data_IF_337881789729
#
_entry.id   IF_337881789729
#
_cell.length_a   1.000
_cell.length_b   1.000
_cell.length_c   1.000
_cell.angle_alpha   90.00
_cell.angle_beta   90.00
_cell.angle_gamma   90.00
#
_symmetry.space_group_name_H-M   'P 1'
#
loop_
_entity.id
_entity.type
_entity.pdbx_description
1 polymer ?
#
# COMPACT_ATOMS: atom_id res chain seq x y z
N UNK A 1 2.96 -18.76 17.47
CA UNK A 1 3.82 -19.52 16.81
C UNK A 1 4.52 -21.12 16.30
N UNK A 2 3.89 -21.84 17.26
CA UNK A 2 3.89 -22.91 16.48
C UNK A 2 3.51 -23.65 15.26
N UNK A 3 2.01 -22.80 14.80
CA UNK A 3 1.88 -23.30 13.52
C UNK A 3 3.03 -23.20 12.86
N UNK A 4 4.01 -22.35 12.42
CA UNK A 4 4.65 -22.13 11.10
C UNK A 4 6.30 -22.83 11.87
N UNK A 5 6.58 -22.73 12.75
CA UNK A 5 8.00 -23.22 13.49
C UNK A 5 7.77 -25.08 13.41
N UNK A 6 6.72 -25.75 13.21
CA UNK A 6 7.18 -27.04 13.74
C UNK A 6 7.02 -27.79 12.12
N UNK A 7 6.39 -27.26 11.14
CA UNK A 7 6.29 -27.32 9.72
C UNK A 7 8.02 -27.19 9.12
N UNK A 8 8.59 -26.22 9.21
CA UNK A 8 9.86 -25.74 9.27
C UNK A 8 10.64 -26.71 9.31
N UNK A 9 10.43 -27.24 10.92
CA UNK A 9 11.73 -27.41 11.68
C UNK A 9 11.84 -29.62 11.02
N UNK A 10 9.87 -29.77 10.60
CA UNK A 10 9.83 -30.90 10.32
C UNK A 10 10.38 -31.13 8.54
N UNK A 11 10.56 -29.92 8.13
CA UNK A 11 11.62 -29.98 6.95
C UNK A 11 12.78 -29.62 6.75
N UNK A 12 13.54 -29.60 7.98
CA UNK A 12 15.22 -29.40 8.41
C UNK A 12 15.51 -28.09 8.26
N UNK A 13 14.93 -26.85 8.78
CA UNK A 13 15.61 -26.16 9.29
C UNK A 13 15.78 -25.66 10.71
N UNK A 14 17.18 -25.81 10.92
CA UNK A 14 17.73 -25.77 12.19
C UNK A 14 18.41 -24.48 12.94
N UNK A 15 17.60 -23.34 12.15
CA UNK A 15 17.91 -21.72 12.37
C UNK A 15 17.18 -21.28 13.49
N UNK A 16 17.44 -19.93 13.82
CA UNK A 16 16.61 -19.67 14.97
C UNK A 16 15.56 -18.76 13.59
N UNK A 17 14.21 -18.64 14.90
CA UNK A 17 12.98 -18.10 14.03
C UNK A 17 12.51 -16.77 14.52
N UNK A 18 12.50 -15.47 14.08
CA UNK A 18 12.21 -14.00 14.95
C UNK A 18 11.32 -13.70 13.80
N UNK A 19 10.23 -13.10 14.37
CA UNK A 19 9.44 -12.33 14.03
C UNK A 19 9.00 -11.10 14.24
N UNK A 20 9.23 -10.23 13.03
CA UNK A 20 9.53 -8.36 13.15
C UNK A 20 8.30 -8.56 12.19
N UNK A 21 8.20 -6.82 12.28
CA UNK A 21 6.74 -6.14 11.52
C UNK A 21 7.67 -6.48 10.24
N UNK A 22 6.47 -6.08 9.26
CA UNK A 22 6.56 -6.06 8.20
C UNK A 22 6.64 -4.77 7.49
N UNK A 23 6.49 -3.44 8.64
CA UNK A 23 6.97 -2.21 8.11
C UNK A 23 8.64 -1.86 8.59
N UNK A 24 8.68 -3.26 9.47
CA UNK A 24 10.34 -2.88 9.74
C UNK A 24 11.20 -3.59 8.65
N UNK A 25 10.59 -4.66 8.39
CA UNK A 25 11.28 -5.24 6.65
C UNK A 25 11.02 -4.69 5.66
N UNK A 26 9.92 -3.40 5.36
CA UNK A 26 10.38 -2.79 4.34
C UNK A 26 11.06 -1.59 4.67
N UNK A 27 11.20 -1.31 5.72
CA UNK A 27 12.10 -0.06 5.53
C UNK A 27 13.73 -0.75 5.77
N UNK A 28 13.86 -1.75 6.42
CA UNK A 28 15.31 -2.74 6.12
C UNK A 28 15.61 -3.21 4.25
N UNK A 29 14.77 -2.96 3.92
CA UNK A 29 15.13 -2.98 2.76
C UNK A 29 15.52 -2.07 1.52
N UNK A 30 15.16 -0.45 1.95
CA UNK A 30 15.73 0.24 1.42
C UNK A 30 16.86 1.24 1.91
N UNK A 31 16.98 1.57 3.59
CA UNK A 31 18.12 1.54 4.31
C UNK A 31 18.44 0.92 5.56
N UNK A 32 19.74 1.24 5.59
CA UNK A 32 20.56 0.74 6.85
C UNK A 32 21.07 1.88 7.81
N UNK A 33 20.16 3.15 7.37
CA UNK A 33 20.78 4.48 8.61
C UNK A 33 19.99 4.24 10.11
N UNK A 34 20.40 5.09 10.76
CA UNK A 34 20.58 4.90 12.21
C UNK A 34 19.12 5.17 12.45
N UNK A 35 18.71 6.79 11.71
CA UNK A 35 17.16 6.64 12.08
C UNK A 35 16.66 7.08 10.46
N UNK A 36 15.59 6.54 10.63
CA UNK A 36 15.08 6.66 9.56
C UNK A 36 13.43 7.02 9.46
N UNK A 37 12.69 6.71 8.57
CA UNK A 37 11.41 6.83 7.76
C UNK A 37 10.57 5.22 7.55
N UNK A 38 10.26 4.76 7.45
CA UNK A 38 9.36 3.78 6.86
C UNK A 38 8.11 4.07 6.84
N UNK A 39 7.07 4.36 5.32
CA UNK A 39 6.02 4.47 4.72
C UNK A 39 5.20 3.23 3.88
N UNK A 40 4.07 2.48 4.54
CA UNK A 40 3.26 1.91 3.82
C UNK A 40 2.54 2.80 3.19
N UNK A 41 2.24 2.33 1.41
CA UNK A 41 0.84 3.06 0.86
C UNK A 41 0.34 2.07 -0.03
N UNK A 42 -0.52 1.11 0.42
CA UNK A 42 -1.17 0.46 -0.30
C UNK A 42 -3.05 0.40 -0.51
N UNK A 43 -3.75 -0.61 0.21
CA UNK A 43 -5.07 -0.35 0.67
C UNK A 43 -4.74 0.47 1.88
N UNK A 44 -4.54 0.67 2.73
CA UNK A 44 -4.17 1.26 3.71
C UNK A 44 -3.04 2.19 3.59
N UNK A 45 -2.70 2.87 4.42
CA UNK A 45 -1.19 3.85 4.84
C UNK A 45 -1.01 3.78 6.71
N UNK A 46 0.32 3.60 6.86
CA UNK A 46 1.13 4.04 7.83
C UNK A 46 1.90 4.62 7.60
N UNK A 47 2.81 5.20 8.74
CA UNK A 47 4.19 5.56 8.95
C UNK A 47 4.87 4.67 10.20
N UNK A 48 6.05 5.11 10.08
CA UNK A 48 6.87 4.45 11.51
C UNK A 48 8.40 5.19 10.82
N UNK A 49 8.68 5.40 12.54
CA UNK A 49 10.35 5.97 13.02
C UNK A 49 11.35 4.70 12.88
N UNK A 50 12.05 4.81 12.50
CA UNK A 50 12.99 3.64 12.53
C UNK A 50 14.61 4.12 13.60
N UNK A 51 14.75 3.82 14.09
CA UNK A 51 16.04 4.20 15.05
C UNK A 51 17.00 2.64 15.77
N UNK A 52 17.68 2.94 15.29
CA UNK A 52 18.61 1.55 15.88
C UNK A 52 18.02 0.03 15.65
N UNK A 53 17.60 0.06 14.17
CA UNK A 53 17.04 -1.06 14.07
C UNK A 53 15.62 -1.49 14.55
N UNK A 54 14.78 -0.54 15.02
CA UNK A 54 13.68 -0.97 16.07
C UNK A 54 12.71 0.26 15.53
N UNK A 55 11.62 -0.06 15.42
CA UNK A 55 10.78 0.53 15.50
C UNK A 55 10.67 1.33 16.51
N UNK A 56 10.40 2.89 16.78
CA UNK A 56 10.31 3.67 18.30
C UNK A 56 8.90 4.60 17.92
N UNK A 57 8.43 4.21 16.91
CA UNK A 57 6.93 5.81 17.22
C UNK A 57 6.52 4.84 15.28
N UNK A 58 5.01 5.24 15.77
CA UNK A 58 4.06 4.58 15.19
C UNK A 58 3.03 6.01 14.39
N UNK A 59 2.52 6.40 13.01
CA UNK A 59 1.31 6.88 13.11
C UNK A 59 0.64 6.78 12.16
N UNK A 60 -0.98 6.39 12.01
CA UNK A 60 -2.06 5.90 11.51
C UNK A 60 -1.73 4.86 10.90
N UNK A 61 -2.45 3.99 10.22
CA UNK A 61 -2.78 2.71 10.01
C UNK A 61 -4.14 2.03 10.76
N UNK A 62 -4.61 2.58 11.54
CA UNK A 62 -6.03 2.40 11.98
C UNK A 62 -6.98 2.13 11.61
N UNK A 63 -7.40 1.67 9.81
CA UNK A 63 -7.94 1.05 9.52
C UNK A 63 -8.85 1.93 8.76
N UNK A 64 -9.62 1.72 7.58
CA UNK A 64 -10.62 2.52 6.74
C UNK A 64 -11.37 3.87 7.37
N UNK A 65 -11.94 3.18 8.29
CA UNK A 65 -12.53 4.12 8.94
C UNK A 65 -12.30 5.44 9.68
N UNK A 66 -11.13 5.33 10.54
CA UNK A 66 -10.69 6.32 11.35
C UNK A 66 -8.56 6.35 11.06
N UNK A 67 -8.34 5.90 10.31
CA UNK A 67 -7.03 6.05 9.64
C UNK A 67 -7.35 6.07 8.25
N UNK A 68 -5.87 5.18 7.91
CA UNK A 68 -5.12 4.57 6.23
C UNK A 68 -5.56 5.80 5.40
N UNK A 69 -4.89 7.48 6.11
CA UNK A 69 -5.18 8.83 5.58
C UNK A 69 -4.45 8.78 4.34
N UNK A 70 -4.62 9.19 2.96
CA UNK A 70 -3.48 8.50 1.65
C UNK A 70 -3.30 7.75 0.76
N UNK A 71 -4.41 6.30 1.53
CA UNK A 71 -4.01 5.14 1.17
C UNK A 71 -4.72 5.15 -0.19
N UNK A 72 -4.83 3.86 -0.88
CA UNK A 72 -5.59 3.81 -1.86
C UNK A 72 -7.11 3.67 -1.61
N UNK A 73 -7.54 3.00 -0.94
CA UNK A 73 -8.82 3.51 -0.31
C UNK A 73 -9.85 5.12 -0.21
N UNK A 74 -8.63 5.42 0.55
CA UNK A 74 -8.81 7.10 0.82
C UNK A 74 -8.70 7.53 -0.76
N UNK A 75 -7.78 7.25 -1.76
CA UNK A 75 -8.22 7.62 -3.32
C UNK A 75 -9.41 7.08 -3.76
N UNK A 76 -9.50 5.69 -3.56
CA UNK A 76 -10.97 5.18 -4.24
C UNK A 76 -12.10 5.93 -3.99
N UNK A 77 -11.83 6.13 -2.82
CA UNK A 77 -12.98 6.04 -1.99
C UNK A 77 -13.70 8.32 -2.76
N UNK A 78 -12.30 8.56 -3.02
CA UNK A 78 -12.50 10.12 -2.70
C UNK A 78 -12.84 9.88 -4.56
N UNK A 79 -12.56 8.73 -5.75
CA UNK A 79 -13.36 8.89 -6.82
C UNK A 79 -14.84 8.72 -7.31
N UNK A 80 -15.07 7.26 -5.81
CA UNK A 80 -16.34 7.26 -5.87
C UNK A 80 -17.16 8.65 -5.36
N UNK A 81 -16.69 9.60 -4.48
CA UNK A 81 -17.63 10.75 -3.88
C UNK A 81 -17.63 11.82 -4.99
N UNK A 82 -16.27 11.68 -5.50
CA UNK A 82 -16.15 12.72 -6.94
C UNK A 82 -17.57 12.61 -7.75
N UNK A 83 -17.46 11.20 -8.30
CA UNK A 83 -18.60 10.91 -9.26
C UNK A 83 -20.28 11.07 -8.53
N UNK A 84 -20.26 10.61 -7.53
CA UNK A 84 -21.42 11.22 -6.53
C UNK A 84 -21.87 12.58 -6.69
N UNK A 85 -20.69 13.59 -6.54
CA UNK A 85 -21.12 15.22 -6.40
C UNK A 85 -21.58 15.82 -7.69
N UNK A 86 -20.83 15.16 -9.08
CA UNK A 86 -20.86 15.61 -9.96
C UNK A 86 -22.39 15.22 -10.53
N UNK A 87 -22.74 13.72 -10.32
CA UNK A 87 -24.26 12.99 -10.68
C UNK A 87 -25.28 13.90 -9.26
N UNK A 88 -24.95 14.39 -8.55
CA UNK A 88 -26.12 14.80 -7.79
C UNK A 88 -26.19 16.69 -7.74
N UNK A 89 -25.07 16.84 -8.71
CA UNK A 89 -25.26 18.51 -9.21
C UNK A 89 -24.35 19.37 -8.20
N UNK A 90 -23.51 18.84 -7.30
CA UNK A 90 -22.86 19.77 -6.31
C UNK A 90 -21.16 19.76 -6.74
N UNK A 91 -20.68 18.96 -7.70
CA UNK A 91 -19.19 18.66 -8.48
C UNK A 91 -18.95 19.16 -9.46
N UNK A 92 -18.41 19.80 -10.08
CA UNK A 92 -17.61 19.65 -11.20
C UNK A 92 -18.02 18.30 -12.27
N UNK A 93 -17.96 18.39 -13.42
CA UNK A 93 -17.88 17.66 -14.70
C UNK A 93 -16.12 17.06 -14.33
N UNK A 94 -16.07 15.54 -14.40
CA UNK A 94 -14.73 14.54 -14.56
C UNK A 94 -14.64 13.68 -15.41
N UNK A 95 -13.75 12.92 -15.90
CA UNK A 95 -13.45 11.91 -17.09
C UNK A 95 -13.54 11.06 -16.08
N UNK A 96 -13.79 11.16 -13.97
CA UNK A 96 -13.82 9.71 -13.42
C UNK A 96 -14.88 9.39 -13.64
N UNK A 97 -15.99 10.33 -13.41
CA UNK A 97 -17.57 10.12 -13.42
C UNK A 97 -17.93 8.51 -14.12
N UNK A 98 -17.71 9.21 -16.08
CA UNK A 98 -18.02 7.73 -16.52
C UNK A 98 -17.43 6.64 -16.24
N UNK A 99 -16.14 6.88 -16.07
CA UNK A 99 -15.24 5.70 -15.60
C UNK A 99 -15.59 4.74 -14.01
N UNK A 100 -15.93 5.59 -12.91
CA UNK A 100 -16.59 4.96 -11.97
C UNK A 100 -17.88 4.14 -12.31
N UNK A 101 -18.74 5.19 -12.83
CA UNK A 101 -20.09 4.40 -13.25
C UNK A 101 -19.70 3.46 -13.93
N UNK A 102 -18.90 3.19 -15.21
CA UNK A 102 -18.49 1.92 -15.73
C UNK A 102 -17.75 0.52 -14.43
N UNK A 103 -16.86 0.71 -13.55
CA UNK A 103 -16.37 0.40 -13.13
C UNK A 103 -17.01 -0.40 -12.23
N UNK A 104 -18.24 0.51 -12.02
CA UNK A 104 -19.79 -0.20 -11.36
C UNK A 104 -21.07 -1.03 -11.70
N UNK A 105 -20.06 -1.09 -13.06
CA UNK A 105 -21.44 -1.95 -13.91
C UNK A 105 -22.57 -0.89 -14.37
N UNK A 106 -22.61 0.25 -14.54
CA UNK A 106 -23.53 1.34 -14.29
C UNK A 106 -23.43 1.39 -15.30
N UNK A 107 -23.86 0.89 -16.97
CA UNK A 107 -23.77 1.37 -18.79
C UNK A 107 -24.98 1.45 -19.20
N UNK A 108 -25.24 2.21 -20.06
CA UNK A 108 -26.73 2.45 -20.91
C UNK A 108 -27.17 4.04 -20.89
N UNK A 109 -27.93 4.45 -22.29
CA UNK A 109 -28.49 5.43 -22.59
C UNK A 109 -29.17 6.28 -21.64
N UNK A 110 -29.63 5.16 -20.49
CA UNK A 110 -30.51 5.75 -19.54
C UNK A 110 -29.75 6.43 -18.04
N UNK A 111 -28.63 7.02 -18.32
CA UNK A 111 -28.06 7.41 -16.84
C UNK A 111 -28.13 8.82 -16.58
N UNK A 112 -28.69 9.35 -17.65
CA UNK A 112 -29.18 10.57 -16.99
C UNK A 112 -30.86 10.98 -17.12
N UNK A 113 -31.54 9.94 -17.51
CA UNK A 113 -33.11 9.68 -17.00
C UNK A 113 -33.40 10.38 -15.54
N UNK A 114 -34.17 11.26 -15.55
CA UNK A 114 -34.51 11.76 -13.92
C UNK A 114 -35.12 10.35 -13.42
N UNK A 115 -34.93 10.10 -12.46
CA UNK A 115 -35.85 9.16 -11.18
C UNK A 115 -36.74 10.03 -10.82
N UNK A 116 -37.97 8.90 -9.72
CA UNK A 116 -38.96 9.82 -9.32
C UNK A 116 -38.91 10.80 -8.69
N UNK A 117 -37.58 10.71 -7.50
CA UNK A 117 -37.70 12.20 -7.12
C UNK A 117 -36.76 13.32 -8.07
N UNK A 118 -36.56 13.22 -9.19
CA UNK A 118 -36.17 14.06 -9.95
C UNK A 118 -34.38 13.95 -10.00
N UNK A 119 -33.73 12.82 -8.90
CA UNK A 119 -32.38 12.48 -8.91
C UNK A 119 -32.00 11.91 -10.33
N UNK A 120 -30.48 11.57 -11.11
CA UNK A 120 -30.21 11.25 -12.37
C UNK A 120 -30.80 9.30 -11.52
N UNK A 121 -30.83 8.80 -12.77
CA UNK A 121 -31.14 7.43 -11.99
C UNK A 121 -30.13 6.63 -12.12
N UNK A 122 -29.01 6.92 -12.25
CA UNK A 122 -27.00 6.58 -12.60
C UNK A 122 -27.19 7.20 -11.01
N UNK A 123 -27.23 8.06 -10.24
CA UNK A 123 -27.11 8.34 -8.73
C UNK A 123 -27.79 7.65 -8.25
N UNK A 124 -28.84 7.00 -7.94
CA UNK A 124 -29.30 5.93 -7.50
C UNK A 124 -29.09 4.58 -7.21
N UNK A 125 -28.41 4.28 -8.99
CA UNK A 125 -27.93 3.12 -8.85
C UNK A 125 -26.53 2.96 -8.46
N UNK A 126 -25.60 4.11 -8.57
CA UNK A 126 -24.42 3.89 -7.87
C UNK A 126 -24.01 4.04 -6.36
N UNK A 127 -25.06 4.82 -5.84
CA UNK A 127 -25.36 4.76 -4.56
C UNK A 127 -25.61 2.90 -3.96
N UNK A 128 -26.47 2.65 -4.46
CA UNK A 128 -26.78 1.21 -4.56
C UNK A 128 -25.67 0.27 -4.80
N UNK A 129 -25.14 0.19 -5.17
CA UNK A 129 -23.98 -0.36 -5.20
C UNK A 129 -22.92 -0.40 -4.58
N UNK A 130 -22.38 1.03 -4.51
CA UNK A 130 -21.38 1.13 -3.75
C UNK A 130 -21.81 0.95 -2.32
N UNK A 131 -23.12 0.82 -1.52
CA UNK A 131 -23.36 0.60 -0.04
C UNK A 131 -23.86 -0.76 -0.05
N UNK A 132 -23.33 -1.67 -0.91
CA UNK A 132 -23.91 -2.94 -1.25
C UNK A 132 -22.15 -4.00 -1.49
N UNK A 133 -21.34 -3.38 -1.27
CA UNK A 133 -19.87 -3.49 -1.46
C UNK A 133 -19.45 -3.39 0.21
N UNK A 134 -18.12 -4.00 0.62
CA UNK A 134 -17.38 -4.26 1.52
C UNK A 134 -16.55 -2.90 1.54
N UNK A 135 -16.31 -2.17 2.22
CA UNK A 135 -15.65 -0.84 2.29
C UNK A 135 -14.38 -0.77 1.57
N UNK A 136 -13.87 -1.57 1.98
CA UNK A 136 -12.33 -1.79 1.39
C UNK A 136 -12.17 -1.96 -0.21
N UNK A 137 -13.37 -2.61 -0.71
CA UNK A 137 -13.57 -2.32 -1.82
C UNK A 137 -13.50 -1.34 -2.63
N UNK A 138 -13.66 -0.22 -2.14
CA UNK A 138 -13.24 1.20 -2.93
C UNK A 138 -11.77 1.80 -3.60
N UNK A 139 -10.99 0.84 -2.94
CA UNK A 139 -9.78 0.98 -3.22
C UNK A 139 -9.17 0.51 -4.54
N UNK A 140 -10.57 -0.70 -5.21
CA UNK A 140 -10.20 -0.72 -6.71
C UNK A 140 -10.37 0.57 -7.63
N UNK A 141 -11.02 1.60 -6.79
CA UNK A 141 -11.17 2.68 -7.99
C UNK A 141 -10.04 3.97 -7.93
N UNK A 142 -9.35 3.48 -6.96
CA UNK A 142 -7.44 4.45 -7.13
C UNK A 142 -7.36 4.20 -8.23
N UNK A 143 -6.91 3.63 -8.97
CA UNK A 143 -6.41 3.30 -10.58
C UNK A 143 -7.08 4.51 -11.16
N UNK A 144 -8.04 4.80 -11.56
CA UNK A 144 -8.72 5.69 -12.42
C UNK A 144 -8.35 6.59 -11.59
N UNK A 145 -8.34 7.19 -10.62
CA UNK A 145 -7.92 8.87 -10.08
C UNK A 145 -6.21 9.10 -10.73
N UNK A 146 -5.74 7.51 -11.34
CA UNK A 146 -4.56 8.00 -11.43
C UNK A 146 -4.48 7.64 -13.00
N UNK A 147 -4.87 7.34 -13.86
CA UNK A 147 -5.36 7.45 -15.21
C UNK A 147 -5.98 8.75 -15.54
N UNK A 148 -6.70 9.21 -14.65
CA UNK A 148 -7.36 10.54 -15.16
C UNK A 148 -6.66 11.77 -14.72
N UNK A 149 -5.59 11.57 -13.59
CA UNK A 149 -4.46 12.54 -13.55
C UNK A 149 -3.64 12.68 -14.28
N UNK A 150 -3.18 11.93 -15.54
CA UNK A 150 -2.64 11.06 -16.15
C UNK A 150 -2.79 12.00 -17.46
N UNK A 151 -4.27 12.31 -17.30
CA UNK A 151 -5.07 13.03 -18.67
C UNK A 151 -5.09 14.93 -18.06
N UNK A 152 -4.61 14.79 -17.09
CA UNK A 152 -4.78 16.16 -16.08
C UNK A 152 -6.23 17.09 -16.33
N UNK A 153 -6.61 15.90 -15.32
CA UNK A 153 -8.26 16.22 -14.43
C UNK A 153 -7.93 16.79 -13.26
N UNK A 154 -9.03 17.79 -13.24
CA UNK A 154 -8.28 18.94 -11.77
C UNK A 154 -8.86 18.14 -10.67
N UNK A 155 -10.13 17.13 -10.76
CA UNK A 155 -10.52 16.48 -9.87
C UNK A 155 -9.67 15.47 -9.28
N UNK A 156 -8.94 14.67 -10.07
CA UNK A 156 -8.18 13.38 -10.02
C UNK A 156 -6.71 14.22 -9.40
N UNK A 157 -6.24 15.17 -10.19
CA UNK A 157 -5.18 15.31 -9.15
C UNK A 157 -5.05 15.96 -8.30
N UNK A 158 -6.47 16.56 -8.05
CA UNK A 158 -7.14 17.20 -6.61
C UNK A 158 -7.00 16.09 -5.51
N UNK A 159 -7.72 14.72 -5.57
CA UNK A 159 -7.43 13.51 -5.05
C UNK A 159 -6.33 12.84 -4.26
N UNK A 160 -5.52 13.39 -5.49
CA UNK A 160 -3.99 12.84 -5.57
C UNK A 160 -3.13 13.82 -4.61
N UNK A 161 -3.68 14.95 -4.66
CA UNK A 161 -2.83 16.28 -4.07
C UNK A 161 -3.11 16.01 -2.55
N UNK A 162 -4.23 15.62 -1.86
CA UNK A 162 -4.71 15.97 -0.84
C UNK A 162 -4.17 14.51 -0.39
N UNK A 163 -4.69 13.15 -0.99
CA UNK A 163 -3.56 12.17 -0.64
C UNK A 163 -1.86 11.89 -0.29
N UNK A 164 -1.23 13.08 -1.06
CA UNK A 164 0.45 12.74 -0.88
C UNK A 164 0.43 13.68 0.41
N UNK A 165 -0.51 14.95 0.93
CA UNK A 165 -0.65 15.87 1.75
C UNK A 165 -1.00 14.98 3.26
N UNK A 166 -1.76 14.28 3.16
CA UNK A 166 -2.43 13.50 4.13
C UNK A 166 -0.91 12.41 4.60
N UNK A 167 -0.36 11.61 3.93
CA UNK A 167 0.81 10.49 3.52
C UNK A 167 2.16 12.00 4.67
N UNK A 168 2.43 13.24 4.31
CA UNK A 168 3.55 13.79 4.67
C UNK A 168 3.10 14.12 6.07
N UNK A 169 1.99 14.54 6.52
CA UNK A 169 1.32 14.57 7.86
C UNK A 169 1.51 13.71 8.56
N UNK A 170 1.57 12.03 8.17
CA UNK A 170 1.42 11.22 8.98
C UNK A 170 3.13 10.78 9.30
N UNK A 171 3.96 11.18 8.09
CA UNK A 171 5.43 11.15 8.00
C UNK A 171 5.64 12.14 9.64
N UNK A 172 5.18 13.51 9.12
CA UNK A 172 5.67 14.62 10.33
C UNK A 172 5.09 14.14 11.80
N UNK A 173 4.29 13.31 11.84
CA UNK A 173 3.61 13.04 13.69
C UNK A 173 4.97 11.84 14.11
N UNK A 174 5.52 11.29 12.98
CA UNK A 174 6.69 10.34 13.59
C UNK A 174 7.84 11.13 13.40
N UNK A 175 8.38 11.82 12.57
CA UNK A 175 9.49 12.80 12.31
C UNK A 175 10.01 13.59 13.63
N UNK A 176 11.41 13.62 14.11
CA UNK A 176 12.20 13.92 14.64
C UNK A 176 13.52 14.33 13.95
N UNK A 177 14.12 13.68 13.58
CA UNK A 177 15.44 13.97 12.85
C UNK A 177 15.58 14.22 11.33
N UNK A 178 16.56 14.58 10.42
CA UNK A 178 16.63 14.14 9.25
C UNK A 178 16.90 12.82 9.06
N UNK A 179 16.56 11.91 7.87
CA UNK A 179 16.77 10.72 7.49
C UNK A 179 16.00 10.15 6.41
N UNK A 180 16.68 8.81 5.69
CA UNK A 180 15.98 8.77 4.30
C UNK A 180 14.15 8.05 4.62
N UNK A 181 13.69 8.73 3.87
CA UNK A 181 11.77 8.11 4.29
C UNK A 181 11.76 6.79 2.43
N UNK A 182 11.60 5.43 3.28
CA UNK A 182 11.43 4.10 2.56
C UNK A 182 9.97 4.02 2.51
N UNK A 183 9.62 4.08 0.80
CA UNK A 183 8.54 3.93 0.97
C UNK A 183 7.87 2.73 -0.29
N UNK A 184 7.07 2.06 0.57
CA UNK A 184 6.40 0.49 0.09
C UNK A 184 5.01 0.76 -0.37
N UNK A 185 4.37 -0.72 -1.06
CA UNK A 185 2.88 -0.34 -1.50
C UNK A 185 2.92 -0.39 -2.51
N UNK A 186 1.45 -0.53 -3.18
CA UNK A 186 1.02 -0.87 -4.45
C UNK A 186 1.03 0.79 -5.37
N UNK A 187 0.34 1.38 -4.84
CA UNK A 187 -0.36 2.93 -4.71
C UNK A 187 0.85 3.43 -5.27
N UNK A 188 2.16 3.53 -4.67
CA UNK A 188 3.25 4.46 -4.68
C UNK A 188 4.37 3.95 -5.95
N UNK A 189 4.44 2.50 -6.08
CA UNK A 189 5.17 1.72 -7.04
C UNK A 189 4.79 1.80 -8.44
N UNK A 190 3.66 2.16 -8.98
CA UNK A 190 3.18 2.84 -10.06
C UNK A 190 3.97 4.11 -10.43
N UNK A 191 4.90 4.45 -11.16
CA UNK A 191 5.26 5.41 -12.09
C UNK A 191 4.08 6.07 -11.97
N UNK A 192 4.51 7.76 -11.89
CA UNK A 192 3.69 8.79 -12.47
C UNK A 192 3.19 9.86 -11.45
N UNK A 193 1.90 9.96 -11.64
CA UNK A 193 1.40 11.58 -10.52
C UNK A 193 1.13 11.02 -9.10
N UNK A 194 0.81 9.80 -8.47
CA UNK A 194 1.01 9.53 -7.44
C UNK A 194 2.39 9.49 -6.43
N UNK A 195 3.37 9.13 -7.50
CA UNK A 195 4.93 8.90 -7.06
C UNK A 195 5.40 10.27 -7.22
N UNK A 196 5.27 11.04 -8.06
CA UNK A 196 5.79 12.29 -8.72
C UNK A 196 4.89 13.33 -7.04
N UNK A 197 3.99 13.27 -6.73
CA UNK A 197 3.27 14.03 -6.08
C UNK A 197 3.56 13.95 -5.03
N UNK A 198 4.31 12.77 -4.20
CA UNK A 198 4.10 12.20 -2.56
C UNK A 198 6.03 12.63 -2.99
N UNK A 199 6.82 12.45 -3.88
CA UNK A 199 8.26 12.81 -4.14
C UNK A 199 7.95 14.72 -3.62
N UNK A 200 6.79 15.22 -4.21
CA UNK A 200 7.11 16.73 -4.29
C UNK A 200 6.67 16.86 -2.86
N UNK A 201 5.95 16.61 -2.10
CA UNK A 201 5.19 16.67 -0.79
C UNK A 201 6.42 16.69 0.29
N UNK A 202 7.29 15.19 -0.31
CA UNK A 202 8.40 15.21 0.91
C UNK A 202 9.37 15.91 1.08
N UNK A 203 9.75 16.44 -0.35
CA UNK A 203 10.88 17.78 -0.43
C UNK A 203 10.23 18.61 0.29
N UNK A 204 8.84 18.75 -0.26
CA UNK A 204 8.77 20.36 0.22
C UNK A 204 8.83 20.27 2.09
N UNK A 205 7.66 19.24 2.83
CA UNK A 205 8.08 19.13 3.88
C UNK A 205 9.18 18.81 4.94
N UNK A 206 9.87 18.09 4.13
CA UNK A 206 11.19 17.86 5.07
C UNK A 206 12.75 18.14 4.08
N UNK A 207 12.57 18.63 2.89
CA UNK A 207 14.07 19.03 2.42
C UNK A 207 14.28 18.09 1.45
N UNK A 208 15.53 18.04 0.78
CA UNK A 208 16.15 17.26 0.19
C UNK A 208 16.49 15.52 0.86
N UNK A 209 15.54 14.70 1.10
CA UNK A 209 16.07 13.61 2.09
C UNK A 209 16.35 12.34 0.79
N UNK A 210 16.79 11.45 1.61
CA UNK A 210 17.01 10.15 0.32
C UNK A 210 15.48 9.41 0.51
N UNK A 211 14.77 9.46 -0.50
CA UNK A 211 13.69 9.11 -1.26
C UNK A 211 13.50 7.83 -1.91
N UNK A 212 13.70 6.83 -1.06
CA UNK A 212 13.68 5.40 -1.81
C UNK A 212 12.17 4.40 -1.53
N UNK A 213 11.83 4.17 -2.86
CA UNK A 213 11.28 3.15 -3.52
C UNK A 213 12.14 1.99 -3.05
N UNK A 214 10.52 1.10 -2.72
CA UNK A 214 10.85 -1.05 -2.17
C UNK A 214 9.54 -1.15 -2.82
N UNK A 215 10.42 -2.85 -3.71
CA UNK A 215 9.28 -3.12 -3.80
C UNK A 215 8.38 -4.15 -3.11
N UNK A 216 9.41 -4.78 -2.28
CA UNK A 216 8.81 -5.85 -1.36
C UNK A 216 9.77 -5.83 0.63
N UNK A 217 9.07 -6.45 1.33
CA UNK A 217 9.93 -6.07 2.34
C UNK A 217 11.39 -7.30 2.33
N UNK A 218 11.47 -8.14 1.54
CA UNK A 218 12.25 -9.20 1.24
C UNK A 218 13.78 -9.16 1.26
N UNK A 219 13.78 -8.38 0.81
CA UNK A 219 15.72 -7.85 1.08
C UNK A 219 15.55 -7.38 2.56
N UNK A 220 14.45 -6.30 2.99
CA UNK A 220 14.58 -5.56 4.41
C UNK A 220 14.88 -7.37 5.61
N UNK A 221 13.63 -8.25 4.74
CA UNK A 221 13.59 -9.52 6.08
C UNK A 221 15.34 -10.08 6.19
N UNK A 222 15.53 -10.20 5.21
CA UNK A 222 16.96 -11.02 5.09
C UNK A 222 18.01 -10.05 5.51
N UNK A 223 17.92 -8.64 6.09
CA UNK A 223 18.60 -7.70 6.54
C UNK A 223 18.37 -7.98 7.94
N UNK A 224 17.00 -7.87 8.46
CA UNK A 224 16.96 -8.49 9.70
C UNK A 224 17.59 -9.62 9.98
N UNK A 225 17.54 -10.98 9.32
CA UNK A 225 17.87 -11.92 9.59
C UNK A 225 19.26 -12.36 10.05
N UNK A 226 20.27 -11.40 9.12
CA UNK A 226 21.78 -10.96 9.24
C UNK A 226 21.92 -10.35 10.86
N UNK A 227 21.40 -9.20 10.78
CA UNK A 227 21.50 -8.14 12.31
C UNK A 227 21.16 -9.27 13.21
N UNK A 228 20.03 -10.02 13.39
CA UNK A 228 19.77 -11.14 14.07
C UNK A 228 21.03 -12.45 14.69
N UNK A 229 21.73 -12.73 13.24
CA UNK A 229 23.05 -13.32 13.50
C UNK A 229 24.19 -12.65 13.88
N UNK A 230 23.94 -11.75 14.65
CA UNK A 230 24.97 -10.77 14.36
C UNK A 230 26.24 -10.21 13.42
N UNK A 231 25.82 -10.25 12.34
CA UNK A 231 26.65 -9.47 11.05
C UNK A 231 25.81 -8.22 10.96
N UNK A 232 27.18 -7.33 11.10
CA UNK A 232 26.62 -5.68 10.80
C UNK A 232 27.02 -5.63 9.52
N UNK A 233 25.15 -5.01 9.09
CA UNK A 233 25.21 -4.62 7.67
C UNK A 233 25.25 -3.11 7.38
N UNK A 234 25.46 -3.03 5.87
CA UNK A 234 25.79 -1.69 5.77
C UNK A 234 25.24 -1.71 4.67
N UNK A 235 25.38 -0.53 3.84
CA UNK A 235 24.96 -0.24 2.01
C UNK A 235 25.11 -1.29 1.26
N UNK A 236 26.65 -1.84 1.38
CA UNK A 236 27.52 -2.83 0.86
C UNK A 236 26.34 -4.19 0.50
N UNK A 237 25.90 -4.65 1.58
CA UNK A 237 25.52 -5.68 2.09
C UNK A 237 23.89 -5.39 1.59
N UNK A 238 23.39 -4.49 1.92
CA UNK A 238 21.93 -4.25 1.08
C UNK A 238 21.59 -4.40 -0.63
N UNK A 239 22.94 -3.74 -0.77
CA UNK A 239 23.19 -3.61 -2.23
C UNK A 239 22.79 -4.85 -3.08
N UNK A 240 23.68 -5.48 -2.01
CA UNK A 240 23.87 -6.81 -2.79
C UNK A 240 22.28 -7.96 -2.62
N UNK A 241 22.22 -8.06 -1.22
CA UNK A 241 20.68 -8.55 -0.94
C UNK A 241 19.58 -7.99 -2.06
N UNK A 242 19.32 -6.30 -2.09
CA UNK A 242 18.46 -6.22 -3.21
C UNK A 242 18.71 -6.98 -4.38
N UNK A 243 19.87 -6.80 -5.37
CA UNK A 243 20.24 -7.42 -6.69
C UNK A 243 19.91 -8.60 -6.43
N UNK A 244 20.24 -9.51 -5.11
CA UNK A 244 20.21 -11.18 -5.70
C UNK A 244 18.74 -11.10 -5.24
N UNK A 245 17.55 -10.67 -4.54
CA UNK A 245 15.97 -10.89 -4.00
C UNK A 245 15.49 -10.09 -5.41
N UNK A 246 16.19 -9.42 -6.60
CA UNK A 246 15.39 -9.10 -7.75
C UNK A 246 15.99 -9.88 -8.40
N UNK A 247 16.86 -10.80 -8.85
CA UNK A 247 16.96 -11.71 -9.65
C UNK A 247 16.31 -13.00 -9.33
N UNK A 248 16.05 -13.35 -8.04
CA UNK A 248 15.35 -14.46 -7.69
C UNK A 248 13.88 -14.09 -7.98
N UNK A 249 13.31 -13.00 -7.88
CA UNK A 249 11.83 -12.86 -8.12
C UNK A 249 11.70 -12.84 -9.56
N UNK A 250 12.77 -12.34 -10.88
CA UNK A 250 12.16 -12.72 -12.12
C UNK A 250 12.57 -13.95 -12.49
N UNK A 251 13.53 -14.97 -11.81
CA UNK A 251 13.54 -16.15 -12.25
C UNK A 251 12.70 -16.78 -12.19
N UNK A 252 11.63 -16.43 -11.34
CA UNK A 252 10.49 -17.17 -10.86
C UNK A 252 10.61 -17.81 -9.39
N UNK A 253 9.87 -18.39 -8.80
CA UNK A 253 10.31 -18.98 -7.19
C UNK A 253 10.98 -20.20 -7.64
N UNK A 254 11.76 -20.62 -6.97
CA UNK A 254 12.23 -21.99 -7.23
C UNK A 254 10.91 -22.77 -6.49
N UNK A 255 11.04 -23.79 -7.34
CA UNK A 255 9.66 -25.06 -7.05
C UNK A 255 9.69 -25.35 -5.33
N UNK A 256 8.64 -25.59 -4.98
CA UNK A 256 8.41 -25.41 -3.99
C UNK A 256 8.75 -26.83 -3.75
N UNK A 257 9.35 -26.82 -2.11
CA UNK A 257 10.47 -28.23 -1.82
C UNK A 257 9.01 -29.40 -1.46
N UNK A 258 9.43 -30.88 -2.89
CA UNK A 258 8.16 -31.49 -2.48
C UNK A 258 7.99 -32.14 -1.16
N UNK A 259 6.50 -31.47 -0.82
CA UNK A 259 6.12 -31.76 0.28
C UNK A 259 6.09 -33.50 0.33
N UNK A 260 6.98 -33.88 0.81
CA UNK A 260 6.98 -35.71 1.35
C UNK A 260 6.40 -36.04 2.59
N UNK A 261 4.72 -35.79 2.47
CA UNK A 261 4.04 -35.96 3.60
C UNK A 261 3.85 -37.42 3.17
N UNK A 262 4.36 -38.69 4.49
CA UNK A 262 3.47 -39.68 4.42
C UNK A 262 1.89 -39.51 5.14
N UNK A 263 1.50 -39.83 4.21
CA UNK A 263 -0.47 -39.77 4.37
C UNK A 263 -0.47 -40.16 6.11
N UNK A 264 -0.99 -39.59 6.90
CA UNK A 264 -1.42 -39.65 8.18
C UNK A 264 -2.38 -40.73 8.35
N UNK A 265 -2.39 -41.75 8.16
CA UNK A 265 -3.42 -42.88 8.78
C UNK A 265 -4.87 -42.52 9.41
N UNK A 266 -6.06 -42.73 8.62
CA UNK A 266 -7.40 -41.82 9.35
C UNK A 266 -6.95 -43.34 10.32
N UNK A 267 -7.07 -43.29 11.30
CA UNK A 267 -7.37 -44.58 12.40
C UNK A 267 -8.39 -43.74 13.03
N UNK A 268 -9.16 -44.59 12.83
CA UNK A 268 -10.66 -44.79 13.50
C UNK A 268 -10.54 -45.09 15.25
N UNK A 269 -10.65 -44.15 15.62
CA UNK A 269 -11.68 -44.75 16.97
C UNK A 269 -12.45 -43.53 17.80
N UNK A 270 -12.99 -43.97 18.99
CA UNK A 270 -14.26 -44.66 18.56
C UNK A 270 -15.84 -43.68 19.03
#
# INVERSE_FOLDING_TARGET
SEWIHDPLKENGFTGALTFESDLLAMYSSGAVAPVGYGVVCGTGASAVRVEGGRIVATADGLGWLLGDRGSGFWIGRGAAAAAIAELDGLGPESVLTPRVLQAAGIAGEGAHASGADGRPVALEHLIRVLYAQRPVQLSAFAPLVFDAAEERDPVAEGILREAGAQLVRTIGLVQADPGPVVIGGSIVLRPGPPQEMLRAHVAEAFGEVPFVLVDSGAAGATMLALRHSGVDVDERTLARVRAGIGEAMRAGAPAPIPASHPAVPEGDTP
#
